data_IF_928465401489
#
_entry.id   IF_928465401489
#
_cell.length_a   1.000
_cell.length_b   1.000
_cell.length_c   1.000
_cell.angle_alpha   90.00
_cell.angle_beta   90.00
_cell.angle_gamma   90.00
#
_symmetry.space_group_name_H-M   'P 1'
#
loop_
_entity.id
_entity.type
_entity.pdbx_description
1 polymer ?
#
# COMPACT_ATOMS: atom_id res chain seq x y z
N UNK A 1 41.27 -30.72 36.13
CA UNK A 1 43.02 -29.28 35.78
C UNK A 1 42.42 -29.79 33.76
N UNK A 2 43.41 -30.75 33.63
CA UNK A 2 43.14 -31.27 31.98
C UNK A 2 41.93 -30.91 31.59
N UNK A 3 40.79 -31.55 31.97
CA UNK A 3 39.55 -31.33 31.39
C UNK A 3 38.78 -29.94 31.11
N UNK A 4 39.98 -29.24 32.52
CA UNK A 4 39.10 -27.41 33.05
C UNK A 4 39.63 -26.68 31.22
N UNK A 5 40.63 -27.42 31.32
CA UNK A 5 41.52 -26.47 30.04
C UNK A 5 40.83 -27.05 28.49
N UNK A 6 40.74 -28.52 28.56
CA UNK A 6 40.03 -28.99 27.21
C UNK A 6 38.54 -28.22 26.65
N UNK A 7 37.97 -28.13 28.01
CA UNK A 7 36.88 -27.54 27.70
C UNK A 7 36.53 -26.13 27.52
N UNK A 8 37.82 -25.00 27.99
CA UNK A 8 37.95 -23.77 27.94
C UNK A 8 38.59 -23.45 25.94
N UNK A 9 39.34 -24.84 25.51
CA UNK A 9 39.96 -24.87 24.62
C UNK A 9 38.67 -25.08 23.63
N UNK A 10 37.41 -25.80 23.67
CA UNK A 10 36.73 -25.82 22.74
C UNK A 10 35.30 -25.40 22.85
N UNK A 11 35.45 -24.30 24.13
CA UNK A 11 34.25 -23.68 24.10
C UNK A 11 33.22 -24.16 24.80
N UNK A 12 33.23 -26.03 24.97
CA UNK A 12 32.11 -26.45 25.68
C UNK A 12 31.61 -25.61 27.25
N UNK A 13 30.09 -26.15 27.50
CA UNK A 13 30.22 -25.75 28.44
C UNK A 13 29.92 -26.59 30.19
N UNK A 14 30.50 -27.96 29.95
CA UNK A 14 31.13 -28.53 30.82
C UNK A 14 31.22 -30.34 30.15
N UNK A 15 32.41 -30.45 30.29
CA UNK A 15 33.71 -31.72 30.14
C UNK A 15 34.00 -32.60 31.18
N UNK A 16 33.25 -34.06 31.11
CA UNK A 16 33.48 -34.81 32.05
C UNK A 16 33.78 -36.72 31.75
N UNK A 17 34.36 -37.24 32.81
CA UNK A 17 34.28 -38.73 32.58
C UNK A 17 33.31 -39.10 33.44
N UNK A 18 32.58 -40.73 32.68
CA UNK A 18 31.96 -41.22 34.04
C UNK A 18 32.90 -42.92 33.91
N UNK A 19 32.05 -43.45 34.71
CA UNK A 19 33.27 -44.61 35.07
C UNK A 19 31.89 -45.97 34.43
N UNK A 20 32.22 -46.74 34.22
CA UNK A 20 31.39 -48.20 33.81
C UNK A 20 30.07 -48.13 34.47
N UNK A 21 30.05 -47.73 35.88
CA UNK A 21 28.63 -47.64 36.70
C UNK A 21 28.11 -46.54 36.72
N UNK A 22 28.26 -45.42 35.75
CA UNK A 22 27.40 -44.07 35.70
C UNK A 22 27.73 -43.02 36.79
N UNK A 23 29.07 -43.26 37.33
CA UNK A 23 29.48 -41.94 37.90
C UNK A 23 30.68 -41.53 38.09
N UNK A 24 30.34 -39.94 37.89
CA UNK A 24 31.17 -38.98 37.05
C UNK A 24 32.66 -38.86 37.89
N UNK A 25 33.58 -39.96 37.55
CA UNK A 25 35.59 -39.73 38.39
C UNK A 25 36.45 -38.26 38.20
N UNK A 26 35.76 -37.59 36.84
CA UNK A 26 36.17 -36.37 37.00
C UNK A 26 35.27 -35.24 35.92
N UNK A 27 35.42 -34.08 35.99
CA UNK A 27 34.86 -32.98 35.24
C UNK A 27 35.72 -32.00 35.49
N UNK A 28 35.24 -31.09 34.33
CA UNK A 28 35.88 -29.52 34.06
C UNK A 28 35.50 -28.63 35.35
N UNK A 29 34.10 -28.86 35.55
CA UNK A 29 33.50 -28.08 36.67
C UNK A 29 34.23 -28.33 37.97
N UNK A 30 34.94 -29.06 38.32
CA UNK A 30 34.90 -29.51 39.41
C UNK A 30 35.28 -28.46 40.47
N UNK A 31 35.68 -27.25 40.32
CA UNK A 31 35.84 -26.69 41.22
C UNK A 31 34.91 -25.26 41.41
N UNK A 32 33.65 -25.55 41.00
CA UNK A 32 32.22 -24.89 40.54
C UNK A 32 31.09 -25.44 41.68
N UNK A 33 30.36 -24.85 42.60
CA UNK A 33 29.53 -25.31 43.75
C UNK A 33 28.68 -26.11 43.04
N UNK A 34 28.49 -26.32 42.02
CA UNK A 34 27.43 -27.67 40.73
C UNK A 34 28.32 -28.39 40.13
N UNK A 35 29.20 -28.48 40.99
CA UNK A 35 30.20 -29.69 40.62
C UNK A 35 29.33 -31.29 39.85
N UNK A 36 29.69 -31.65 39.23
CA UNK A 36 29.60 -33.04 38.65
C UNK A 36 30.18 -34.14 39.15
N UNK A 37 31.41 -34.52 39.86
CA UNK A 37 32.06 -35.32 40.57
C UNK A 37 31.18 -35.70 41.48
N UNK A 38 31.21 -37.50 41.50
CA UNK A 38 30.36 -38.30 42.15
C UNK A 38 28.82 -38.45 42.10
N UNK A 39 28.20 -37.65 40.75
CA UNK A 39 26.96 -37.99 40.64
C UNK A 39 26.93 -38.61 39.90
N UNK A 40 25.78 -39.77 39.79
CA UNK A 40 25.44 -40.59 38.82
C UNK A 40 24.61 -40.07 37.73
N UNK A 41 24.79 -40.86 36.41
CA UNK A 41 24.06 -39.94 35.56
C UNK A 41 23.78 -41.99 34.58
N UNK A 42 23.79 -42.91 35.39
CA UNK A 42 23.82 -43.97 34.54
C UNK A 42 22.10 -44.21 34.05
N UNK A 43 21.17 -43.21 34.36
CA UNK A 43 20.04 -43.15 34.24
C UNK A 43 19.98 -42.45 32.49
N UNK A 44 20.83 -41.33 32.22
CA UNK A 44 20.69 -40.38 31.00
C UNK A 44 21.05 -41.46 29.73
N UNK A 45 20.25 -41.27 28.51
CA UNK A 45 20.54 -41.97 27.34
C UNK A 45 21.92 -41.99 26.53
N UNK A 46 22.16 -40.82 27.08
CA UNK A 46 23.81 -40.94 26.29
C UNK A 46 24.32 -41.72 27.04
N UNK A 47 24.97 -42.21 28.34
CA UNK A 47 25.58 -43.01 28.90
C UNK A 47 24.84 -44.45 28.36
N UNK A 48 23.80 -44.66 28.35
CA UNK A 48 22.99 -46.30 27.84
C UNK A 48 23.66 -46.75 26.98
N UNK A 49 23.68 -45.30 25.81
CA UNK A 49 24.05 -45.86 24.64
C UNK A 49 25.63 -45.90 24.10
N UNK A 50 26.38 -45.21 25.30
CA UNK A 50 27.97 -44.76 25.20
C UNK A 50 28.54 -46.18 26.13
N UNK A 51 28.19 -46.35 26.41
CA UNK A 51 28.37 -47.46 27.78
C UNK A 51 28.29 -48.80 26.86
N UNK A 52 27.21 -48.83 25.87
CA UNK A 52 27.13 -50.19 24.94
C UNK A 52 28.38 -50.37 23.55
N UNK A 53 29.15 -49.53 23.98
CA UNK A 53 30.20 -49.25 22.63
C UNK A 53 29.99 -47.68 21.74
N UNK A 54 29.01 -47.15 22.02
CA UNK A 54 28.29 -46.51 20.83
C UNK A 54 28.48 -44.90 20.72
N UNK A 55 28.92 -44.46 20.22
CA UNK A 55 28.55 -42.93 20.39
C UNK A 55 27.57 -42.51 20.45
N UNK A 56 27.29 -41.44 21.05
CA UNK A 56 25.91 -40.83 21.56
C UNK A 56 25.69 -39.54 21.27
N UNK A 57 24.47 -38.94 20.74
CA UNK A 57 23.98 -37.62 21.04
C UNK A 57 23.21 -37.68 21.40
N UNK A 58 22.72 -36.51 22.45
CA UNK A 58 21.30 -35.85 23.50
C UNK A 58 21.16 -34.65 23.59
N UNK A 59 20.10 -34.51 23.41
CA UNK A 59 19.73 -33.10 23.95
C UNK A 59 18.62 -33.02 25.42
N UNK A 60 19.12 -32.43 26.29
CA UNK A 60 18.03 -32.70 27.73
C UNK A 60 18.85 -31.16 28.66
N UNK A 61 17.14 -31.33 29.71
CA UNK A 61 17.90 -29.95 30.88
C UNK A 61 18.92 -30.73 32.05
N UNK A 62 19.62 -30.44 32.34
CA UNK A 62 21.03 -30.96 33.55
C UNK A 62 20.09 -30.87 34.09
N UNK A 63 20.15 -32.25 35.07
CA UNK A 63 19.53 -32.16 36.39
C UNK A 63 20.36 -31.39 37.41
N UNK A 64 21.47 -31.61 37.13
CA UNK A 64 22.51 -30.62 37.81
C UNK A 64 22.78 -28.96 38.42
N UNK A 65 22.79 -28.77 36.76
CA UNK A 65 22.91 -27.41 36.57
C UNK A 65 21.52 -26.81 36.22
N UNK A 66 20.29 -27.40 35.92
CA UNK A 66 18.93 -26.34 35.62
C UNK A 66 19.20 -25.94 34.33
N UNK A 67 20.70 -26.07 33.49
CA UNK A 67 20.56 -25.59 32.05
C UNK A 67 20.50 -26.44 31.17
N UNK A 68 19.45 -26.49 29.68
CA UNK A 68 19.48 -26.87 28.59
C UNK A 68 21.21 -27.14 27.88
N UNK A 69 21.18 -28.22 27.40
CA UNK A 69 22.59 -28.53 26.92
C UNK A 69 22.30 -29.94 25.50
N UNK A 70 23.07 -29.75 24.82
CA UNK A 70 23.43 -30.94 23.89
C UNK A 70 25.26 -31.80 24.39
N UNK A 71 24.56 -32.83 24.57
CA UNK A 71 25.67 -33.55 25.06
C UNK A 71 26.25 -34.97 24.13
N UNK A 72 27.12 -35.12 23.65
CA UNK A 72 28.24 -35.49 23.10
C UNK A 72 28.88 -36.85 24.20
N UNK A 73 28.15 -37.56 23.56
CA UNK A 73 29.47 -38.87 24.63
C UNK A 73 30.05 -39.88 23.40
N UNK A 74 31.24 -40.28 24.22
CA UNK A 74 31.61 -41.75 23.16
C UNK A 74 32.65 -42.15 24.46
N UNK A 75 32.24 -43.38 23.99
CA UNK A 75 33.07 -44.85 24.86
C UNK A 75 34.92 -44.75 25.00
N UNK A 76 35.15 -45.02 26.18
CA UNK A 76 36.29 -45.17 26.20
C UNK A 76 36.84 -46.40 26.53
N UNK A 77 37.55 -47.02 25.13
CA UNK A 77 37.84 -48.59 24.80
C UNK A 77 38.77 -48.63 25.34
N UNK A 78 39.74 -49.69 26.21
CA UNK A 78 41.08 -50.43 26.31
C UNK A 78 40.71 -51.74 26.53
N UNK A 79 41.79 -52.08 26.11
CA UNK A 79 41.60 -54.05 26.19
C UNK A 79 40.15 -54.73 26.21
N UNK A 80 39.88 -54.04 25.09
CA UNK A 80 38.58 -55.15 24.46
C UNK A 80 36.80 -54.93 24.92
N UNK A 81 37.63 -53.81 26.37
CA UNK A 81 36.16 -53.67 26.76
C UNK A 81 36.19 -52.16 27.22
N UNK A 82 34.84 -51.53 27.35
CA UNK A 82 34.68 -50.23 27.48
C UNK A 82 34.10 -49.83 28.76
N UNK A 83 35.86 -48.70 29.54
CA UNK A 83 36.10 -48.79 30.70
C UNK A 83 35.07 -47.41 31.61
N UNK A 84 34.00 -46.64 30.67
CA UNK A 84 33.53 -45.83 31.11
C UNK A 84 33.38 -45.07 29.66
N UNK A 85 32.82 -43.68 30.09
CA UNK A 85 32.77 -42.92 29.20
C UNK A 85 32.53 -41.22 29.25
N UNK A 86 33.63 -40.65 27.93
CA UNK A 86 33.62 -39.13 27.92
C UNK A 86 32.82 -38.47 27.55
N UNK A 87 32.17 -37.52 28.16
CA UNK A 87 31.22 -36.39 27.64
C UNK A 87 31.27 -35.01 27.72
N UNK A 88 31.19 -34.29 26.48
CA UNK A 88 30.99 -33.01 26.26
C UNK A 88 29.94 -32.40 26.15
N UNK A 89 29.26 -31.42 26.90
CA UNK A 89 28.19 -30.67 27.33
C UNK A 89 28.34 -29.58 26.32
N UNK A 90 27.06 -29.02 25.70
CA UNK A 90 27.47 -27.84 25.20
C UNK A 90 26.55 -26.46 25.27
N UNK A 91 26.68 -25.88 25.30
CA UNK A 91 25.68 -24.89 25.49
C UNK A 91 25.04 -24.05 24.73
N UNK A 92 23.35 -24.22 24.56
CA UNK A 92 23.03 -24.32 23.32
C UNK A 92 22.63 -22.57 23.37
N UNK A 93 22.35 -21.66 24.43
CA UNK A 93 22.28 -20.48 24.25
C UNK A 93 23.28 -19.56 23.31
N UNK A 94 24.31 -19.94 23.35
CA UNK A 94 25.02 -19.36 21.67
C UNK A 94 24.75 -19.82 20.57
N UNK A 95 23.44 -20.26 20.32
CA UNK A 95 22.87 -21.07 19.13
C UNK A 95 21.56 -20.03 19.06
N UNK A 96 20.87 -19.79 19.98
CA UNK A 96 19.67 -19.06 20.10
C UNK A 96 20.20 -17.66 20.13
N UNK A 97 21.45 -17.13 20.23
CA UNK A 97 21.62 -15.61 19.76
C UNK A 97 21.63 -15.26 18.63
N UNK A 98 22.25 -16.29 18.00
CA UNK A 98 21.94 -15.88 16.33
C UNK A 98 20.66 -16.39 15.64
N UNK A 99 19.43 -16.58 16.03
CA UNK A 99 18.47 -16.45 16.05
C UNK A 99 17.62 -15.33 16.03
N UNK A 100 17.78 -13.92 15.69
CA UNK A 100 17.24 -12.85 16.09
C UNK A 100 16.84 -12.18 14.52
N UNK A 101 15.07 -12.51 14.63
CA UNK A 101 15.11 -12.09 13.23
C UNK A 101 13.38 -11.20 13.58
N UNK A 102 13.16 -9.76 13.46
CA UNK A 102 12.11 -8.93 14.19
C UNK A 102 10.63 -9.92 13.88
N UNK A 103 10.39 -10.13 13.34
CA UNK A 103 9.30 -11.12 12.43
C UNK A 103 9.05 -11.96 12.13
N UNK A 104 9.87 -13.37 13.02
CA UNK A 104 9.97 -14.41 12.88
C UNK A 104 10.27 -15.18 13.93
N UNK A 105 9.48 -16.58 14.13
CA UNK A 105 10.21 -16.98 15.52
C UNK A 105 10.80 -18.46 15.18
N UNK A 106 12.10 -18.45 15.55
CA UNK A 106 12.75 -19.87 15.42
C UNK A 106 12.77 -20.43 16.26
N UNK A 107 12.63 -21.89 16.32
CA UNK A 107 12.17 -23.22 17.38
C UNK A 107 13.02 -24.28 16.38
N UNK A 108 14.17 -25.21 17.93
CA UNK A 108 14.18 -26.27 17.59
C UNK A 108 13.07 -27.49 18.58
N UNK A 109 12.16 -27.84 17.68
CA UNK A 109 11.57 -29.06 18.65
C UNK A 109 12.09 -30.49 18.05
N UNK A 110 11.75 -30.75 19.68
CA UNK A 110 11.48 -32.75 19.41
C UNK A 110 10.60 -33.22 18.16
N UNK A 111 10.91 -34.92 18.51
CA UNK A 111 9.93 -35.44 17.47
C UNK A 111 8.63 -35.37 17.89
N UNK A 112 8.19 -34.92 19.49
CA UNK A 112 7.10 -35.13 19.90
C UNK A 112 6.29 -33.14 20.03
N UNK A 113 7.23 -32.66 18.71
CA UNK A 113 7.17 -31.28 18.83
C UNK A 113 7.29 -30.52 20.02
N UNK A 114 7.74 -30.58 21.03
CA UNK A 114 8.03 -29.80 22.52
C UNK A 114 9.46 -29.36 21.83
N UNK A 115 9.11 -28.15 21.84
CA UNK A 115 10.03 -26.23 21.90
C UNK A 115 11.34 -26.86 22.84
N UNK A 116 12.83 -27.00 22.29
CA UNK A 116 13.63 -26.85 23.34
C UNK A 116 14.96 -25.78 23.01
N UNK A 117 14.52 -25.52 21.62
CA UNK A 117 15.44 -23.97 21.32
C UNK A 117 14.21 -22.99 20.69
N UNK A 118 14.34 -22.05 21.05
CA UNK A 118 13.79 -20.90 21.02
C UNK A 118 14.22 -18.89 20.67
N UNK A 119 14.05 -18.66 19.97
CA UNK A 119 14.05 -17.61 19.92
C UNK A 119 13.25 -16.55 20.94
N UNK A 120 12.10 -16.91 21.09
CA UNK A 120 11.62 -16.72 22.40
C UNK A 120 11.40 -17.64 23.54
N UNK A 121 11.57 -17.03 24.36
CA UNK A 121 11.82 -17.76 26.02
C UNK A 121 11.01 -18.10 26.34
N UNK A 122 9.72 -17.49 26.22
CA UNK A 122 8.15 -18.17 26.44
C UNK A 122 7.66 -19.06 25.83
N UNK A 123 8.43 -19.74 24.74
CA UNK A 123 8.16 -20.98 23.99
C UNK A 123 8.78 -22.29 24.69
N UNK A 124 10.12 -21.91 25.30
CA UNK A 124 10.93 -23.32 26.13
C UNK A 124 9.56 -24.15 26.74
N UNK A 125 9.69 -25.59 26.25
CA UNK A 125 9.15 -26.45 26.66
C UNK A 125 7.64 -26.56 27.13
N UNK A 126 7.34 -25.69 25.27
CA UNK A 126 6.14 -25.85 25.32
C UNK A 126 5.97 -26.84 23.99
N UNK A 127 4.81 -27.60 23.77
CA UNK A 127 4.74 -28.71 23.03
C UNK A 127 3.27 -27.54 21.85
N UNK A 128 4.36 -27.27 20.51
CA UNK A 128 3.76 -26.61 19.41
C UNK A 128 2.56 -27.43 19.17
N UNK A 129 1.78 -28.37 19.43
CA UNK A 129 0.41 -28.94 19.48
C UNK A 129 0.05 -29.85 20.56
N UNK A 130 -1.24 -29.94 21.10
CA UNK A 130 -1.66 -30.62 22.06
C UNK A 130 -0.89 -32.14 22.04
N UNK A 131 0.06 -32.15 22.77
CA UNK A 131 0.50 -33.63 23.26
C UNK A 131 -1.03 -34.57 23.64
N UNK A 132 -0.92 -36.32 22.86
CA UNK A 132 -1.56 -37.06 23.26
C UNK A 132 -1.68 -37.54 24.47
N UNK A 133 -2.28 -38.24 25.29
CA UNK A 133 -1.92 -38.80 26.87
C UNK A 133 -0.57 -39.84 26.39
N UNK A 134 -0.34 -40.96 25.45
CA UNK A 134 0.49 -41.40 25.12
C UNK A 134 2.08 -40.94 25.60
N UNK A 135 2.32 -39.88 24.20
CA UNK A 135 3.17 -38.43 24.08
C UNK A 135 3.38 -38.29 25.51
N UNK A 136 2.37 -37.69 26.27
CA UNK A 136 2.50 -36.74 27.53
C UNK A 136 3.20 -38.33 28.59
N UNK A 137 2.96 -39.42 28.81
CA UNK A 137 3.54 -40.66 29.14
C UNK A 137 5.14 -40.89 28.87
N UNK A 138 5.36 -40.94 27.59
CA UNK A 138 6.27 -41.14 27.26
C UNK A 138 7.62 -39.78 27.14
N UNK A 139 7.30 -39.05 27.27
CA UNK A 139 8.19 -37.97 27.73
C UNK A 139 8.16 -37.44 29.05
N UNK A 140 7.48 -37.75 29.55
CA UNK A 140 7.40 -37.70 31.50
C UNK A 140 8.62 -38.97 31.59
N UNK A 141 8.58 -40.20 31.19
CA UNK A 141 9.68 -41.61 31.18
C UNK A 141 10.60 -41.25 30.56
N UNK A 142 10.77 -40.29 29.60
CA UNK A 142 12.24 -40.18 28.86
C UNK A 142 12.90 -39.01 30.59
N UNK A 143 12.26 -38.75 31.45
CA UNK A 143 12.83 -37.39 31.91
C UNK A 143 13.84 -36.57 31.35
N UNK A 144 13.97 -36.49 30.11
CA UNK A 144 14.62 -35.66 29.45
C UNK A 144 14.54 -33.61 29.86
N UNK A 145 12.82 -33.30 29.70
CA UNK A 145 12.23 -32.33 30.52
C UNK A 145 12.40 -32.55 31.73
N UNK A 146 13.37 -33.46 33.02
CA UNK A 146 12.97 -33.47 34.05
C UNK A 146 11.35 -33.13 34.93
N UNK A 147 11.33 -31.98 35.70
CA UNK A 147 9.67 -31.92 36.09
C UNK A 147 9.02 -30.59 35.51
N UNK A 148 9.41 -30.56 34.24
CA UNK A 148 9.15 -28.80 33.92
C UNK A 148 7.61 -29.10 32.88
N UNK A 149 6.67 -28.33 33.14
CA UNK A 149 5.43 -28.74 33.00
C UNK A 149 5.41 -28.42 31.53
N UNK A 150 4.86 -29.35 30.63
CA UNK A 150 5.19 -29.13 29.01
C UNK A 150 3.50 -28.69 28.74
N UNK A 151 3.39 -27.42 28.68
CA UNK A 151 2.23 -26.80 28.10
C UNK A 151 2.06 -26.50 26.71
N UNK A 152 0.88 -26.38 26.54
CA UNK A 152 0.88 -26.40 24.45
C UNK A 152 0.82 -24.75 23.96
N UNK A 153 1.26 -24.33 22.92
CA UNK A 153 0.94 -23.25 22.24
C UNK A 153 -0.16 -23.24 21.34
N UNK A 154 -0.91 -24.75 21.38
CA UNK A 154 -1.88 -24.58 20.81
C UNK A 154 -2.36 -24.22 18.93
N UNK A 155 -1.15 -24.75 18.42
CA UNK A 155 -1.51 -24.98 16.70
C UNK A 155 -1.97 -25.47 15.95
N UNK A 156 -2.34 -25.46 15.35
CA UNK A 156 -3.45 -26.90 14.81
C UNK A 156 -3.33 -26.54 13.02
N UNK A 157 -2.66 -27.54 12.44
CA UNK A 157 -1.85 -27.34 10.92
C UNK A 157 -1.25 -29.10 10.77
N UNK A 158 -0.12 -28.53 9.86
CA UNK A 158 0.30 -29.41 9.40
C UNK A 158 1.85 -29.23 9.71
N UNK A 159 2.29 -30.08 10.57
CA UNK A 159 3.78 -30.00 11.00
C UNK A 159 4.68 -30.87 10.51
N UNK A 160 4.20 -31.82 9.42
CA UNK A 160 5.48 -32.82 8.53
C UNK A 160 5.99 -32.46 7.43
N UNK A 161 5.06 -31.33 6.79
CA UNK A 161 5.25 -30.65 5.42
C UNK A 161 6.59 -30.14 5.90
N UNK A 162 7.53 -29.54 4.56
CA UNK A 162 8.59 -29.02 4.76
C UNK A 162 7.79 -27.60 4.76
N UNK A 163 6.85 -26.81 4.66
CA UNK A 163 6.30 -25.60 4.43
C UNK A 163 4.52 -25.68 4.58
N UNK A 164 4.45 -25.30 5.77
CA UNK A 164 2.82 -25.42 5.49
C UNK A 164 2.69 -23.88 6.59
N UNK A 165 0.93 -24.02 6.56
CA UNK A 165 0.33 -23.09 7.43
C UNK A 165 0.03 -23.36 8.69
N UNK A 166 0.31 -22.92 9.98
CA UNK A 166 -0.38 -23.30 10.91
C UNK A 166 -1.47 -22.24 11.97
N UNK A 167 -2.41 -22.43 12.01
CA UNK A 167 -3.72 -21.38 13.00
C UNK A 167 -2.99 -21.70 14.81
N UNK A 168 -2.69 -20.42 14.78
CA UNK A 168 -2.67 -20.43 16.59
C UNK A 168 -4.14 -20.36 17.14
N UNK A 169 -4.58 -21.56 17.61
CA UNK A 169 -5.72 -22.12 18.68
C UNK A 169 -5.69 -21.29 19.90
N UNK A 170 -6.85 -21.45 20.30
CA UNK A 170 -6.91 -21.29 22.04
C UNK A 170 -5.53 -21.68 22.59
N UNK A 171 -4.92 -21.09 24.04
CA UNK A 171 -5.30 -19.99 24.22
C UNK A 171 -4.91 -18.17 23.19
N UNK A 172 -3.80 -18.69 22.76
CA UNK A 172 -3.16 -17.29 21.88
C UNK A 172 -3.60 -16.82 20.72
N UNK A 173 -4.34 -17.03 19.98
CA UNK A 173 -5.64 -17.34 18.82
C UNK A 173 -5.09 -15.49 17.96
N UNK A 174 -3.82 -16.01 17.57
CA UNK A 174 -2.81 -14.73 17.28
C UNK A 174 -2.90 -14.65 15.70
N UNK A 175 -3.68 -15.05 15.07
CA UNK A 175 -3.97 -15.48 13.63
C UNK A 175 -3.19 -16.92 13.08
N UNK A 176 -2.46 -16.61 11.51
CA UNK A 176 -2.02 -17.35 10.61
C UNK A 176 -0.72 -17.59 10.60
N UNK A 177 0.23 -18.61 11.10
CA UNK A 177 1.71 -18.51 10.75
C UNK A 177 2.20 -19.04 9.56
N UNK A 178 2.73 -18.89 8.90
CA UNK A 178 3.82 -19.85 7.60
C UNK A 178 4.82 -20.57 7.79
N UNK A 179 4.82 -21.81 8.26
CA UNK A 179 5.81 -22.52 8.99
C UNK A 179 7.13 -22.87 8.06
N UNK A 180 7.87 -23.01 8.01
CA UNK A 180 9.09 -23.97 7.40
C UNK A 180 9.83 -24.47 8.17
N UNK A 181 10.30 -25.71 7.80
CA UNK A 181 10.42 -26.94 8.53
C UNK A 181 11.68 -27.62 8.06
N UNK A 182 12.67 -27.53 8.70
CA UNK A 182 13.94 -27.86 7.84
C UNK A 182 14.30 -29.45 9.50
N UNK A 183 13.90 -30.80 9.05
CA UNK A 183 14.44 -31.75 9.80
C UNK A 183 15.99 -32.39 10.16
N UNK A 184 16.57 -32.12 10.91
CA UNK A 184 17.72 -32.99 11.50
C UNK A 184 18.27 -34.85 12.09
N UNK A 185 17.93 -35.00 10.96
CA UNK A 185 17.68 -36.39 11.76
C UNK A 185 18.81 -37.07 12.57
N UNK A 186 19.80 -36.79 12.70
CA UNK A 186 21.15 -37.36 13.62
C UNK A 186 20.89 -36.57 14.70
N UNK A 187 20.10 -35.49 15.09
CA UNK A 187 20.10 -34.95 16.36
C UNK A 187 18.25 -35.21 16.57
N UNK A 188 17.20 -35.66 15.88
CA UNK A 188 16.07 -35.72 15.79
C UNK A 188 15.67 -34.78 16.65
N UNK A 189 16.05 -33.53 15.97
CA UNK A 189 15.24 -32.24 16.31
C UNK A 189 14.86 -31.70 14.70
N UNK A 190 13.45 -30.61 14.45
CA UNK A 190 13.31 -30.22 13.69
C UNK A 190 13.62 -28.60 13.53
N UNK A 191 14.14 -28.06 12.68
CA UNK A 191 14.16 -26.75 13.30
C UNK A 191 12.82 -26.13 12.28
N UNK A 192 12.10 -24.82 12.51
CA UNK A 192 11.10 -24.40 12.43
C UNK A 192 11.01 -23.06 12.43
N UNK A 193 10.89 -22.27 11.45
CA UNK A 193 11.00 -20.79 11.08
C UNK A 193 9.54 -20.55 11.04
N UNK A 194 8.58 -19.43 12.24
CA UNK A 194 7.20 -19.11 12.20
C UNK A 194 6.98 -18.02 11.96
N UNK A 195 6.48 -17.28 10.58
CA UNK A 195 6.41 -16.06 10.32
C UNK A 195 4.54 -15.75 10.27
N UNK A 196 4.73 -14.50 10.80
CA UNK A 196 3.27 -14.54 10.69
C UNK A 196 3.05 -13.93 9.14
N UNK A 197 1.72 -14.78 8.77
CA UNK A 197 1.04 -14.63 7.10
C UNK A 197 0.65 -13.26 7.68
N UNK A 198 1.06 -12.25 6.72
CA UNK A 198 0.39 -10.65 7.77
C UNK A 198 -0.70 -10.33 6.49
N UNK A 199 -1.83 -9.84 6.91
CA UNK A 199 -3.01 -9.58 6.33
C UNK A 199 -2.81 -8.48 5.83
N UNK A 200 -2.21 -8.22 5.14
CA UNK A 200 -1.90 -6.77 4.39
C UNK A 200 -3.25 -6.36 4.21
N UNK A 201 -4.34 -7.01 4.30
CA UNK A 201 -5.66 -6.35 4.06
C UNK A 201 -6.29 -5.08 4.38
N UNK A 202 -5.39 -4.21 5.52
CA UNK A 202 -5.54 -2.84 5.40
C UNK A 202 -4.84 -2.00 5.09
N UNK A 203 -3.63 -2.33 4.73
CA UNK A 203 -2.72 -1.61 3.41
C UNK A 203 -2.85 -1.69 2.58
N UNK A 204 -3.05 -2.63 2.03
CA UNK A 204 -4.54 -2.66 0.81
C UNK A 204 -5.61 -1.74 0.55
N UNK A 205 -6.15 -2.13 1.59
CA UNK A 205 -7.88 -1.03 2.13
C UNK A 205 -7.54 0.14 1.52
N UNK A 206 -6.67 0.25 2.08
CA UNK A 206 -6.02 2.29 2.36
C UNK A 206 -5.69 2.43 1.09
N UNK A 207 -4.64 1.79 -0.10
CA UNK A 207 -4.13 1.73 -1.32
C UNK A 207 -5.89 2.06 -2.15
N UNK A 208 -6.79 1.58 -2.16
CA UNK A 208 -7.60 1.00 -2.69
C UNK A 208 -8.57 2.83 -2.43
N UNK A 209 -8.62 3.03 -0.87
CA UNK A 209 -9.54 4.22 -0.62
C UNK A 209 -9.06 5.37 -1.41
N UNK A 210 -7.57 5.38 -1.44
CA UNK A 210 -7.19 6.89 -2.11
C UNK A 210 -7.04 6.51 -3.73
N UNK A 211 -6.83 5.36 -4.24
CA UNK A 211 -7.28 5.67 -6.13
C UNK A 211 -8.59 5.78 -6.00
N UNK A 212 -9.52 5.47 -5.58
CA UNK A 212 -10.76 5.63 -5.68
C UNK A 212 -11.39 7.30 -5.31
N UNK A 213 -10.80 7.94 -4.25
CA UNK A 213 -10.55 9.55 -4.34
C UNK A 213 -9.97 9.75 -4.88
N UNK A 214 -8.99 9.86 -5.72
CA UNK A 214 -8.13 10.17 -7.04
C UNK A 214 -8.92 10.07 -8.08
N UNK A 215 -9.33 8.85 -8.69
CA UNK A 215 -10.36 8.80 -9.69
C UNK A 215 -11.28 9.50 -9.36
N UNK A 216 -12.36 9.60 -8.32
CA UNK A 216 -13.44 10.88 -8.09
C UNK A 216 -13.26 12.01 -8.35
N UNK A 217 -11.80 12.78 -7.99
CA UNK A 217 -11.85 14.17 -8.21
C UNK A 217 -11.04 14.02 -9.35
N UNK A 218 -10.61 13.16 -10.34
CA UNK A 218 -10.47 13.32 -11.84
C UNK A 218 -11.25 13.40 -12.51
N UNK A 219 -12.41 12.77 -12.40
CA UNK A 219 -13.81 12.75 -12.68
C UNK A 219 -14.85 13.62 -12.82
N UNK A 220 -14.84 14.29 -11.49
CA UNK A 220 -15.32 15.54 -11.33
C UNK A 220 -14.58 16.37 -11.95
N UNK A 221 -13.36 16.64 -12.31
CA UNK A 221 -12.70 17.33 -12.92
C UNK A 221 -12.92 17.66 -13.91
N UNK A 222 -12.87 16.48 -14.83
CA UNK A 222 -13.44 16.26 -16.00
C UNK A 222 -15.04 16.46 -16.29
N UNK A 223 -15.96 16.45 -15.52
CA UNK A 223 -17.07 16.70 -15.84
C UNK A 223 -17.39 17.91 -15.39
N UNK A 224 -16.62 18.95 -14.43
CA UNK A 224 -16.32 20.48 -14.90
C UNK A 224 -15.77 21.09 -15.97
N UNK A 225 -14.99 20.12 -16.37
CA UNK A 225 -13.82 20.78 -18.01
C UNK A 225 -15.60 20.63 -18.76
N UNK A 226 -15.89 19.44 -19.12
CA UNK A 226 -16.61 18.94 -19.92
C UNK A 226 -18.18 20.20 -19.73
N UNK A 227 -18.57 20.26 -18.53
CA UNK A 227 -19.67 21.14 -18.10
C UNK A 227 -19.38 22.78 -18.72
N UNK A 228 -18.22 23.44 -18.33
CA UNK A 228 -17.34 24.07 -18.92
C UNK A 228 -17.40 24.37 -20.50
N UNK A 229 -17.16 24.08 -20.96
CA UNK A 229 -17.11 23.41 -22.82
C UNK A 229 -18.44 23.60 -23.24
N UNK A 230 -19.71 23.00 -23.04
CA UNK A 230 -20.96 22.92 -23.01
C UNK A 230 -21.65 24.62 -22.90
N UNK A 231 -21.40 24.95 -22.11
CA UNK A 231 -21.85 26.56 -21.65
C UNK A 231 -21.04 27.76 -22.39
N UNK A 232 -20.09 27.54 -22.77
CA UNK A 232 -18.89 28.38 -23.98
C UNK A 232 -19.55 28.12 -25.10
N UNK A 233 -19.67 26.81 -26.05
CA UNK A 233 -20.58 26.42 -27.33
C UNK A 233 -21.99 27.06 -26.89
N UNK A 234 -22.23 27.48 -25.90
CA UNK A 234 -24.03 27.62 -25.75
C UNK A 234 -24.19 29.30 -25.96
N UNK A 235 -22.63 30.15 -25.30
CA UNK A 235 -22.43 31.31 -25.52
C UNK A 235 -22.29 31.93 -26.30
N UNK A 236 -21.65 31.46 -27.33
CA UNK A 236 -20.99 31.81 -28.94
C UNK A 236 -22.25 31.76 -29.39
N UNK A 237 -23.42 30.56 -29.61
CA UNK A 237 -24.69 30.39 -30.10
C UNK A 237 -25.86 31.11 -29.96
N UNK A 238 -25.66 31.84 -28.96
CA UNK A 238 -26.96 32.96 -27.87
C UNK A 238 -25.91 34.45 -28.66
N UNK A 239 -24.33 34.59 -29.05
CA UNK A 239 -24.08 35.83 -29.49
C UNK A 239 -24.10 35.95 -30.73
N UNK A 240 -23.93 34.52 -31.43
CA UNK A 240 -23.94 34.78 -32.91
C UNK A 240 -25.58 35.06 -33.11
N UNK A 241 -26.74 34.82 -32.67
CA UNK A 241 -28.24 35.00 -33.06
C UNK A 241 -28.47 36.25 -32.82
N UNK A 242 -27.50 36.81 -31.20
CA UNK A 242 -27.64 38.06 -31.15
C UNK A 242 -27.53 39.59 -32.41
N UNK A 243 -25.92 39.10 -32.98
CA UNK A 243 -25.32 39.73 -33.82
C UNK A 243 -26.32 39.37 -35.19
N UNK A 244 -26.62 38.19 -35.65
CA UNK A 244 -27.51 38.27 -36.23
C UNK A 244 -28.76 39.22 -36.37
N UNK A 245 -29.26 39.33 -35.49
CA UNK A 245 -30.55 40.11 -35.10
C UNK A 245 -30.22 41.79 -35.33
N UNK A 246 -29.19 41.69 -34.37
CA UNK A 246 -28.17 43.07 -34.57
C UNK A 246 -27.98 43.52 -35.98
N UNK A 247 -27.61 42.76 -36.62
CA UNK A 247 -26.92 43.41 -38.37
C UNK A 247 -28.35 43.32 -39.22
N UNK A 248 -29.10 42.59 -38.86
CA UNK A 248 -30.74 42.89 -39.57
C UNK A 248 -31.63 43.72 -39.27
N UNK A 249 -31.44 44.09 -37.97
CA UNK A 249 -32.15 45.71 -37.50
C UNK A 249 -31.14 46.84 -37.90
N UNK A 250 -30.01 46.67 -38.08
CA UNK A 250 -29.31 47.66 -38.74
C UNK A 250 -29.49 48.09 -39.73
N UNK A 251 -29.56 46.98 -40.93
CA UNK A 251 -29.98 46.77 -42.53
C UNK A 251 -31.47 47.29 -42.30
N UNK A 252 -32.83 46.95 -41.74
CA UNK A 252 -33.69 47.48 -41.64
C UNK A 252 -33.85 49.42 -41.72
N UNK A 253 -33.19 49.75 -40.20
CA UNK A 253 -33.25 50.88 -40.07
C UNK A 253 -32.17 52.00 -40.98
N UNK A 254 -30.81 51.20 -41.34
CA UNK A 254 -30.49 51.46 -42.70
C UNK A 254 -31.22 51.95 -44.26
N UNK A 255 -32.22 51.28 -44.86
CA UNK A 255 -32.78 51.05 -45.34
C UNK A 255 -34.39 51.98 -45.15
N UNK A 256 -34.85 52.12 -44.42
CA UNK A 256 -35.62 53.11 -43.98
C UNK A 256 -34.90 54.58 -44.12
N UNK A 257 -33.52 55.02 -43.38
CA UNK A 257 -33.19 55.90 -43.38
C UNK A 257 -33.02 56.28 -44.80
N UNK A 258 -32.38 55.59 -45.48
CA UNK A 258 -31.96 55.87 -47.09
C UNK A 258 -33.81 56.15 -47.84
N UNK A 259 -34.65 55.30 -47.79
CA UNK A 259 -35.87 55.49 -48.12
C UNK A 259 -36.16 57.36 -47.57
N UNK A 260 -36.04 57.30 -46.61
CA UNK A 260 -36.53 58.88 -45.85
C UNK A 260 -35.64 59.98 -46.51
N UNK A 261 -34.40 59.53 -46.49
CA UNK A 261 -33.40 60.46 -47.41
C UNK A 261 -33.58 60.80 -48.82
N UNK A 262 -34.25 59.88 -49.31
CA UNK A 262 -34.62 60.19 -50.74
C UNK A 262 -35.64 60.32 -50.65
N UNK A 263 -37.01 60.17 -49.98
CA UNK A 263 -38.19 61.09 -50.56
C UNK A 263 -37.90 62.65 -49.70
N UNK A 264 -37.16 62.87 -48.99
CA UNK A 264 -36.62 64.33 -48.50
C UNK A 264 -35.96 64.68 -49.82
N UNK A 265 -35.33 64.02 -50.49
CA UNK A 265 -34.41 64.94 -51.67
C UNK A 265 -35.50 65.23 -52.75
N UNK A 266 -35.97 64.33 -52.90
CA UNK A 266 -37.21 64.26 -54.32
C UNK A 266 -38.32 65.66 -53.80
N UNK A 267 -39.11 65.61 -52.39
CA UNK A 267 -39.48 66.63 -52.38
C UNK A 267 -38.46 67.66 -52.43
N UNK A 268 -37.14 68.70 -51.88
CA UNK A 268 -36.75 69.16 -51.44
C UNK A 268 -36.34 69.63 -53.07
N UNK A 269 -36.69 69.19 -54.13
CA UNK A 269 -36.30 69.08 -55.82
C UNK A 269 -37.23 69.99 -56.23
N UNK A 270 -38.64 68.84 -55.91
CA UNK A 270 -39.99 69.44 -56.15
C UNK A 270 -40.29 71.12 -55.55
N UNK A 271 -39.98 71.34 -54.51
CA UNK A 271 -40.12 72.54 -54.22
C UNK A 271 -39.20 73.78 -54.63
N UNK A 272 -37.70 73.38 -54.97
CA UNK A 272 -37.17 73.85 -55.83
C UNK A 272 -37.54 74.55 -57.29
N UNK A 273 -38.20 73.47 -58.16
CA UNK A 273 -38.75 72.90 -59.48
C UNK A 273 -39.94 73.98 -59.24
N UNK A 274 -40.92 73.85 -58.35
CA UNK A 274 -41.73 74.73 -58.31
C UNK A 274 -41.76 76.15 -57.69
N UNK A 275 -40.72 76.69 -57.04
CA UNK A 275 -40.36 77.54 -56.69
C UNK A 275 -39.45 78.86 -58.07
N UNK A 276 -39.24 78.07 -59.18
CA UNK A 276 -38.63 78.36 -60.40
C UNK A 276 -39.75 78.68 -61.12
N UNK A 277 -40.64 78.03 -61.50
CA UNK A 277 -42.13 77.53 -62.05
C UNK A 277 -42.79 79.46 -61.88
N UNK A 278 -42.69 79.39 -60.05
CA UNK A 278 -43.69 80.77 -59.43
C UNK A 278 -42.54 82.10 -60.02
N UNK A 279 -41.53 81.99 -59.76
CA UNK A 279 -40.74 82.95 -60.40
C UNK A 279 -41.07 83.49 -61.91
N UNK A 280 -40.54 82.32 -62.86
CA UNK A 280 -41.30 82.32 -64.08
C UNK A 280 -42.45 82.95 -64.40
N UNK A 281 -43.45 82.52 -63.92
CA UNK A 281 -45.08 83.29 -63.74
C UNK A 281 -45.11 84.30 -63.15
N UNK A 282 -44.81 84.77 -62.05
CA UNK A 282 -44.79 85.87 -61.70
C UNK A 282 -43.75 87.03 -63.12
N UNK A 283 -43.06 86.93 -63.67
CA UNK A 283 -41.91 87.56 -64.54
C UNK A 283 -42.97 87.51 -65.72
N UNK A 284 -44.23 86.50 -66.06
CA UNK A 284 -44.74 86.77 -67.03
C UNK A 284 -46.05 87.27 -67.12
N UNK A 285 -46.66 87.40 -65.73
CA UNK A 285 -47.87 87.90 -65.12
C UNK A 285 -47.32 89.74 -65.27
N UNK A 286 -45.46 90.09 -65.13
CA UNK A 286 -45.20 91.65 -65.29
C UNK A 286 -45.49 91.94 -66.43
N UNK A 287 -44.42 91.14 -67.45
CA UNK A 287 -44.87 91.22 -69.00
C UNK A 287 -46.07 91.08 -69.24
N UNK A 288 -47.12 90.35 -68.87
CA UNK A 288 -48.51 90.70 -68.95
C UNK A 288 -48.86 91.81 -69.15
N UNK A 289 -48.91 92.28 -67.69
CA UNK A 289 -49.69 93.73 -67.18
C UNK A 289 -48.78 95.07 -67.73
N UNK A 290 -47.56 94.95 -68.58
CA UNK A 290 -46.70 95.70 -68.79
C UNK A 290 -47.48 95.87 -70.74
N UNK A 291 -47.82 94.58 -70.91
CA UNK A 291 -47.88 94.30 -72.60
C UNK A 291 -49.37 95.02 -72.94
N UNK A 292 -50.54 94.73 -71.44
CA UNK A 292 -51.88 95.75 -71.38
C UNK A 292 -52.04 97.27 -71.22
N UNK A 293 -50.75 97.72 -70.16
CA UNK A 293 -50.38 98.98 -70.37
C UNK A 293 -50.16 99.64 -71.42
N UNK A 294 -48.74 98.54 -72.56
CA UNK A 294 -48.85 99.20 -73.71
C UNK A 294 -49.48 99.44 -74.55
N UNK A 295 -50.40 98.42 -74.65
CA UNK A 295 -51.74 98.32 -75.23
C UNK A 295 -52.80 99.49 -75.43
N UNK A 296 -53.04 99.55 -74.20
CA UNK A 296 -53.88 101.11 -73.66
C UNK A 296 -52.92 102.35 -74.23
N UNK A 297 -51.29 102.48 -74.14
CA UNK A 297 -50.79 103.66 -74.12
C UNK A 297 -50.74 103.83 -75.70
N UNK A 298 -50.90 102.57 -76.37
CA UNK A 298 -50.75 102.79 -78.04
C UNK A 298 -51.89 103.25 -78.85
N UNK A 299 -53.33 102.36 -77.68
CA UNK A 299 -54.62 103.22 -78.65
C UNK A 299 -55.21 104.64 -78.49
N UNK A 300 -54.15 104.79 -77.23
CA UNK A 300 -54.17 106.77 -77.20
C UNK A 300 -53.87 107.86 -77.95
N UNK A 301 -52.61 107.12 -78.78
CA UNK A 301 -52.39 108.15 -80.09
C UNK A 301 -53.42 107.99 -81.17
N UNK A 302 -53.64 106.75 -81.72
CA UNK A 302 -54.38 106.35 -82.48
C UNK A 302 -55.71 106.81 -82.63
N UNK A 303 -56.61 107.24 -81.32
CA UNK A 303 -57.61 107.91 -81.30
C UNK A 303 -57.66 108.75 -81.72
N UNK A 304 -56.47 109.96 -81.29
CA UNK A 304 -56.21 111.42 -81.34
C UNK A 304 -56.03 111.75 -83.02
N UNK A 305 -55.61 110.88 -83.60
CA UNK A 305 -54.92 111.08 -85.07
C UNK A 305 -56.42 110.81 -85.79
N UNK A 306 -56.81 109.79 -85.54
CA UNK A 306 -58.45 110.15 -86.42
C UNK A 306 -59.33 111.24 -86.17
N UNK A 307 -59.25 111.76 -85.08
CA UNK A 307 -60.01 112.73 -84.70
C UNK A 307 -59.79 113.80 -85.21
N UNK A 308 -58.35 114.10 -86.09
CA UNK A 308 -57.47 115.56 -86.41
C UNK A 308 -58.15 115.39 -88.15
N UNK A 309 -58.69 114.12 -88.33
CA UNK A 309 -58.85 114.16 -90.05
C UNK A 309 -60.19 114.15 -90.52
N UNK A 310 -61.33 114.33 -89.42
CA UNK A 310 -62.38 114.81 -89.84
C UNK A 310 -63.21 116.10 -89.55
N UNK A 311 -62.34 117.31 -89.18
CA UNK A 311 -62.65 118.95 -89.68
C UNK A 311 -61.41 119.50 -89.88
#
# INVERSE_FOLDING_TARGET
RYLESVNNVIEAADTYLIDQWGTTIAASNWRKKRSFIGRNFAFRPYFKQAISGESSQYYALGSTSGQRGYYYSYPIIYAGGVLGIVVVKMDLSKIEDNWQQPDSVFVASDPHNIVFMSSRQDWLFKSLQPLSDADKKQVWTSRQYLDTPITTLGFVGNLNAPNSELKQGSPYNKGTLVVSSLPLPELKLTIRVLSPKQSIVWVTMGYIVVLTLAFTVLFLIGQLIYHRQQRHLQLERIQQEANQKLEFQVMARTAELQAEIAQRTETEQTLRLTQDEWIQAAKLAVLGQMSASISHELNNPLAAIRSFAEN
#
